data_IF_690545810054
#
_entry.id   IF_690545810054
#
_cell.length_a   1.000
_cell.length_b   1.000
_cell.length_c   1.000
_cell.angle_alpha   90.00
_cell.angle_beta   90.00
_cell.angle_gamma   90.00
#
_symmetry.space_group_name_H-M   'P 1'
#
loop_
_entity.id
_entity.type
_entity.pdbx_description
1 polymer ?
#
# COMPACT_ATOMS: atom_id res chain seq x y z
N UNK A 1 -11.08 -11.03 16.45
CA UNK A 1 -10.55 -9.53 16.54
C UNK A 1 -10.00 -9.46 15.28
N UNK A 2 -10.88 -8.44 14.32
CA UNK A 2 -10.49 -7.72 13.32
C UNK A 2 -9.77 -7.00 13.21
N UNK A 3 -8.76 -7.62 12.17
CA UNK A 3 -7.10 -6.77 12.01
C UNK A 3 -7.73 -5.24 11.44
N UNK A 4 -7.21 -4.33 12.43
CA UNK A 4 -7.55 -2.76 11.39
C UNK A 4 -6.74 -2.61 10.18
N UNK A 5 -7.59 -2.25 9.10
CA UNK A 5 -7.23 -1.80 8.05
C UNK A 5 -6.04 -0.79 7.43
N UNK A 6 -6.06 -0.24 9.04
CA UNK A 6 -5.01 1.16 9.28
C UNK A 6 -3.44 0.29 9.70
N UNK A 7 -3.45 -0.94 10.01
CA UNK A 7 -2.33 -2.02 10.33
C UNK A 7 -1.77 -2.11 8.49
N UNK A 8 -2.73 -2.58 8.17
CA UNK A 8 -2.24 -2.94 6.70
C UNK A 8 -1.51 -1.82 5.62
N UNK A 9 -2.16 -0.48 6.00
CA UNK A 9 -1.80 0.67 5.24
C UNK A 9 -0.43 1.29 5.80
N UNK A 10 0.69 0.68 6.14
CA UNK A 10 1.78 0.99 6.68
C UNK A 10 2.93 -0.12 7.31
N UNK A 11 2.62 -1.00 7.95
CA UNK A 11 3.38 -2.35 7.82
C UNK A 11 3.57 -3.07 5.93
N UNK A 12 2.41 -2.16 5.38
CA UNK A 12 2.47 -2.02 4.16
C UNK A 12 3.27 -1.29 3.18
N UNK A 13 3.01 0.25 3.07
CA UNK A 13 3.64 1.02 2.28
C UNK A 13 5.16 1.37 3.18
N UNK A 14 5.57 0.61 4.30
CA UNK A 14 6.96 0.62 4.88
C UNK A 14 7.36 2.32 5.46
N UNK A 15 6.02 3.41 5.53
CA UNK A 15 6.53 4.45 6.15
C UNK A 15 6.37 4.33 7.87
N UNK A 16 7.31 5.15 8.36
CA UNK A 16 7.20 5.49 9.25
C UNK A 16 6.00 6.55 9.56
N UNK A 17 4.79 6.42 10.57
CA UNK A 17 3.89 7.09 10.53
C UNK A 17 4.02 8.68 10.37
N UNK A 18 4.79 8.96 11.35
CA UNK A 18 5.03 10.36 11.96
C UNK A 18 5.97 10.95 10.60
N UNK A 19 6.56 10.48 9.04
CA UNK A 19 6.91 11.38 8.45
C UNK A 19 5.62 10.92 6.75
N UNK A 20 4.47 10.26 7.09
CA UNK A 20 3.65 9.77 6.11
C UNK A 20 2.50 11.39 5.91
N UNK A 21 1.94 11.99 5.09
CA UNK A 21 0.82 12.05 4.52
C UNK A 21 -0.11 11.41 4.37
N UNK A 22 -1.13 11.25 4.84
CA UNK A 22 -2.27 10.70 4.68
C UNK A 22 -3.76 11.09 4.24
N UNK A 23 -4.31 11.14 3.30
CA UNK A 23 -5.88 11.40 2.88
C UNK A 23 -6.57 9.94 3.54
N UNK A 24 -7.46 10.03 4.30
CA UNK A 24 -8.23 8.57 3.80
C UNK A 24 -9.84 9.95 3.95
N UNK A 25 -10.44 8.66 2.96
CA UNK A 25 -11.56 9.20 2.28
C UNK A 25 -12.97 7.92 3.13
N UNK A 26 -13.89 8.54 3.99
CA UNK A 26 -14.77 7.32 4.45
C UNK A 26 -16.15 8.20 4.51
N UNK A 27 -16.71 7.21 4.41
CA UNK A 27 -18.41 7.10 3.72
C UNK A 27 -19.21 6.48 5.17
N UNK A 28 -18.94 5.70 5.70
CA UNK A 28 -19.44 5.48 7.09
C UNK A 28 -19.07 5.78 8.39
N UNK A 29 -17.24 6.13 8.44
CA UNK A 29 -16.92 6.05 9.81
C UNK A 29 -16.52 7.78 9.69
N UNK A 30 -17.00 8.06 11.54
CA UNK A 30 -16.76 9.10 12.11
C UNK A 30 -15.49 9.36 11.90
N UNK A 31 -15.11 11.03 12.12
CA UNK A 31 -14.25 11.37 12.15
C UNK A 31 -13.11 11.37 13.39
N UNK A 32 -13.75 11.09 14.61
CA UNK A 32 -13.42 10.34 15.69
C UNK A 32 -12.98 8.71 15.34
N UNK A 33 -13.47 8.14 15.34
CA UNK A 33 -13.52 6.84 15.08
C UNK A 33 -11.94 6.54 14.12
N UNK A 34 -11.98 7.36 13.14
CA UNK A 34 -11.30 6.89 12.14
C UNK A 34 -9.61 7.81 12.88
N UNK A 35 -9.66 8.54 13.78
CA UNK A 35 -8.11 9.37 14.26
C UNK A 35 -8.03 8.50 15.28
N UNK A 36 -9.01 7.75 16.65
CA UNK A 36 -8.72 6.77 17.42
C UNK A 36 -7.88 5.68 17.14
N UNK A 37 -8.68 4.90 16.02
CA UNK A 37 -8.68 3.33 15.36
C UNK A 37 -6.72 3.64 14.56
N UNK A 38 -6.64 4.77 14.32
CA UNK A 38 -5.65 4.72 13.65
C UNK A 38 -4.07 4.94 14.85
N UNK A 39 -4.45 5.93 16.10
CA UNK A 39 -3.84 6.07 17.18
C UNK A 39 -3.67 4.21 17.90
N UNK A 40 -4.51 3.48 18.00
CA UNK A 40 -4.91 2.81 18.62
C UNK A 40 -3.51 1.92 18.04
N UNK A 41 -4.17 1.81 16.53
CA UNK A 41 -3.16 0.62 15.49
C UNK A 41 -1.38 1.17 15.70
N UNK A 42 -1.49 2.16 15.22
CA UNK A 42 0.28 3.08 15.00
C UNK A 42 0.69 3.68 16.30
N UNK A 43 -0.09 3.85 17.02
CA UNK A 43 0.42 4.91 18.15
C UNK A 43 0.92 6.19 18.50
N UNK A 44 1.19 6.69 17.05
CA UNK A 44 1.58 8.27 16.94
C UNK A 44 0.80 8.50 15.56
N UNK A 45 0.40 9.53 15.62
CA UNK A 45 -0.45 10.34 14.45
C UNK A 45 0.59 10.67 12.76
N UNK A 46 0.12 10.62 11.84
CA UNK A 46 0.87 10.82 10.53
C UNK A 46 1.35 11.99 10.93
N UNK A 47 2.37 12.35 9.65
CA UNK A 47 2.94 13.54 9.94
C UNK A 47 1.97 14.89 8.87
N UNK A 48 0.96 14.62 8.59
CA UNK A 48 -0.07 15.49 7.73
C UNK A 48 -1.30 15.00 8.09
N UNK A 49 -2.49 14.56 7.98
CA UNK A 49 -3.52 14.11 8.63
C UNK A 49 -4.78 14.25 7.68
N UNK A 50 -4.74 14.39 6.40
CA UNK A 50 -6.33 14.61 5.72
C UNK A 50 -7.48 13.66 6.06
N UNK A 51 -8.78 14.18 5.84
CA UNK A 51 -10.12 13.54 6.71
C UNK A 51 -11.14 13.87 5.00
N UNK A 52 -11.89 12.92 4.55
CA UNK A 52 -12.96 13.70 4.11
C UNK A 52 -14.02 12.49 4.35
N UNK A 53 -15.22 13.03 5.04
CA UNK A 53 -16.07 12.23 5.89
C UNK A 53 -17.57 12.92 5.30
N UNK A 54 -18.48 11.72 5.24
CA UNK A 54 -19.70 11.68 5.17
C UNK A 54 -20.88 11.83 5.96
N UNK A 55 -20.28 11.79 7.26
CA UNK A 55 -21.22 12.09 8.50
C UNK A 55 -21.25 13.18 9.49
N UNK A 56 -21.77 13.15 10.93
CA UNK A 56 -22.56 14.09 11.35
C UNK A 56 -21.63 15.64 11.32
N UNK A 57 -20.47 15.78 11.56
CA UNK A 57 -19.70 16.92 11.17
C UNK A 57 -20.47 17.92 10.48
N UNK A 58 -21.21 17.67 9.39
CA UNK A 58 -22.22 18.69 8.57
C UNK A 58 -23.10 18.66 9.06
N UNK A 59 -23.94 18.50 10.03
CA UNK A 59 -24.92 18.95 10.63
C UNK A 59 -25.37 20.02 11.38
N UNK A 60 -23.40 20.05 12.49
CA UNK A 60 -23.09 21.04 12.92
C UNK A 60 -22.53 22.32 12.48
N UNK A 61 -21.74 22.22 11.13
CA UNK A 61 -21.47 23.03 10.51
C UNK A 61 -21.87 23.50 9.16
N UNK A 62 -23.11 22.97 8.82
CA UNK A 62 -24.28 23.67 8.21
C UNK A 62 -24.61 24.62 8.67
N UNK A 63 -24.68 25.40 9.71
CA UNK A 63 -24.79 26.52 10.01
C UNK A 63 -23.82 27.87 9.69
N UNK A 64 -22.98 27.66 8.69
CA UNK A 64 -21.66 28.65 8.67
C UNK A 64 -21.13 28.30 6.92
N UNK A 65 -21.51 27.84 6.01
CA UNK A 65 -21.08 28.08 4.46
C UNK A 65 -22.21 27.82 3.51
N UNK A 66 -22.41 29.39 3.04
CA UNK A 66 -22.86 29.39 1.42
C UNK A 66 -21.65 29.53 0.79
N UNK A 67 -20.56 28.53 0.51
CA UNK A 67 -19.80 28.25 -0.62
C UNK A 67 -20.06 27.32 -0.89
N UNK A 68 -19.65 27.25 -2.61
CA UNK A 68 -20.06 26.22 -3.93
C UNK A 68 -19.09 24.76 -3.42
N UNK A 69 -18.20 24.98 -2.96
CA UNK A 69 -16.89 23.99 -2.48
C UNK A 69 -16.75 23.34 -1.53
N UNK A 70 -16.19 22.53 -1.14
CA UNK A 70 -15.63 21.31 -0.31
C UNK A 70 -14.72 22.25 1.09
N UNK A 71 -15.72 22.33 1.99
CA UNK A 71 -15.43 23.13 3.15
C UNK A 71 -13.95 22.22 4.17
N UNK A 72 -12.93 23.10 4.05
CA UNK A 72 -11.78 21.94 5.55
C UNK A 72 -11.92 22.84 6.43
N UNK A 73 -12.06 21.90 7.47
CA UNK A 73 -11.59 22.75 8.79
C UNK A 73 -10.25 21.79 9.37
N UNK A 74 -9.55 22.51 10.28
CA UNK A 74 -8.72 22.28 11.28
C UNK A 74 -8.97 21.90 12.03
N UNK A 75 -8.62 20.71 13.18
CA UNK A 75 -9.12 20.18 14.45
C UNK A 75 -7.96 21.30 15.22
N UNK A 76 -8.21 21.50 16.04
CA UNK A 76 -7.63 22.28 17.01
C UNK A 76 -6.38 21.58 17.74
N UNK A 77 -5.33 21.41 17.81
CA UNK A 77 -4.25 20.78 18.16
C UNK A 77 -4.09 19.23 17.93
N UNK A 78 -4.49 19.01 16.66
CA UNK A 78 -4.07 18.30 15.78
C UNK A 78 -3.71 18.44 14.30
N UNK A 79 -2.62 18.01 13.49
CA UNK A 79 -2.27 18.17 12.39
C UNK A 79 -3.31 17.67 11.50
N UNK A 80 -4.89 17.49 11.69
CA UNK A 80 -6.03 16.62 10.92
C UNK A 80 -6.43 17.75 10.96
N UNK A 81 -6.99 17.75 8.85
CA UNK A 81 -7.57 18.62 8.21
C UNK A 81 -8.63 17.86 7.82
N UNK A 82 -10.09 18.18 8.05
CA UNK A 82 -11.14 17.88 7.75
C UNK A 82 -12.00 18.09 6.39
N UNK A 83 -12.55 17.49 5.52
CA UNK A 83 -13.44 18.12 4.78
C UNK A 83 -15.25 17.34 4.47
N UNK A 84 -15.83 17.82 5.26
CA UNK A 84 -17.31 16.71 5.04
C UNK A 84 -17.98 17.45 3.82
N UNK A 85 -19.08 16.16 3.27
CA UNK A 85 -19.37 15.97 2.42
C UNK A 85 -20.65 15.62 2.53
N UNK A 86 -21.54 16.08 1.90
CA UNK A 86 -23.16 15.54 1.79
C UNK A 86 -23.62 14.74 1.41
N UNK A 87 -22.81 13.98 0.42
CA UNK A 87 -23.73 13.09 -0.79
C UNK A 87 -22.34 12.26 -0.66
N UNK A 88 -22.44 11.15 -0.73
CA UNK A 88 -21.21 10.37 -1.54
C UNK A 88 -21.46 9.80 -3.28
N UNK A 89 -22.94 10.35 -3.44
CA UNK A 89 -23.43 10.79 -4.83
C UNK A 89 -22.39 11.48 -5.60
N UNK A 90 -21.66 12.47 -5.26
CA UNK A 90 -21.09 13.76 -5.97
C UNK A 90 -19.72 13.33 -6.26
N UNK A 91 -19.09 11.87 -6.89
CA UNK A 91 -18.05 11.43 -7.11
C UNK A 91 -16.83 13.03 -7.57
N UNK A 92 -17.66 13.97 -8.33
CA UNK A 92 -16.59 14.96 -8.76
C UNK A 92 -16.12 16.02 -7.59
N UNK A 93 -17.15 15.99 -6.67
CA UNK A 93 -16.93 17.12 -5.43
C UNK A 93 -15.61 16.27 -4.53
N UNK A 94 -15.80 15.17 -4.67
CA UNK A 94 -15.06 14.47 -4.33
C UNK A 94 -13.42 14.14 -4.78
N UNK A 95 -13.62 13.76 -5.94
CA UNK A 95 -12.14 14.35 -6.63
C UNK A 95 -11.87 15.79 -6.57
N UNK A 96 -12.13 16.65 -6.58
CA UNK A 96 -11.99 17.86 -6.14
C UNK A 96 -11.47 18.08 -4.73
N UNK A 97 -12.08 17.70 -4.30
CA UNK A 97 -11.34 17.67 -2.12
C UNK A 97 -10.33 16.91 -2.27
N UNK A 98 -10.03 15.68 -2.67
CA UNK A 98 -9.13 14.96 -2.63
C UNK A 98 -7.60 15.87 -3.39
N UNK A 99 -7.69 16.15 -5.01
CA UNK A 99 -6.53 16.79 -5.33
C UNK A 99 -6.17 18.02 -4.42
N UNK A 100 -7.60 18.46 -3.97
CA UNK A 100 -6.96 19.92 -3.56
C UNK A 100 -5.88 19.64 -1.79
N UNK A 101 -6.14 18.59 -1.50
CA UNK A 101 -5.16 17.78 -0.40
C UNK A 101 -3.38 17.60 -1.07
N UNK A 102 -3.83 16.86 -2.11
CA UNK A 102 -2.90 16.46 -2.66
C UNK A 102 -1.91 17.37 -3.31
N UNK A 103 -2.51 18.77 -4.09
CA UNK A 103 -1.72 19.75 -4.40
C UNK A 103 -1.49 21.05 -3.09
N UNK A 104 -2.14 20.86 -2.00
CA UNK A 104 -1.44 21.26 -0.69
C UNK A 104 0.15 20.80 -0.28
N UNK A 105 0.02 19.24 -0.42
CA UNK A 105 1.10 18.48 -0.26
C UNK A 105 2.01 18.63 -1.27
N UNK A 106 2.20 18.94 -2.49
CA UNK A 106 2.91 18.68 -3.31
C UNK A 106 4.30 18.88 -3.44
N UNK A 107 4.72 20.14 -2.68
CA UNK A 107 5.78 20.70 -2.47
C UNK A 107 6.47 19.75 -1.03
N UNK A 108 6.21 18.98 -0.90
CA UNK A 108 6.41 18.09 0.56
C UNK A 108 7.50 16.70 0.18
N UNK A 109 8.65 16.65 0.62
CA UNK A 109 9.51 15.32 0.54
C UNK A 109 8.84 14.20 1.01
N UNK A 110 7.08 14.39 1.57
CA UNK A 110 6.59 13.13 2.19
C UNK A 110 6.41 12.01 1.24
N UNK A 111 5.86 11.24 2.17
CA UNK A 111 5.17 9.84 0.92
C UNK A 111 4.01 10.37 1.34
N UNK A 112 2.73 10.34 0.21
CA UNK A 112 1.43 10.49 0.63
C UNK A 112 0.49 9.47 -0.29
N UNK A 113 -0.39 9.18 1.11
CA UNK A 113 -1.04 7.92 0.72
C UNK A 113 -2.38 8.51 0.95
N UNK A 114 -3.47 7.78 -0.24
CA UNK A 114 -4.68 8.22 -0.15
C UNK A 114 -5.43 7.05 0.23
N UNK A 115 -6.22 7.21 0.95
CA UNK A 115 -6.51 5.52 1.43
C UNK A 115 -8.22 5.31 1.16
N UNK A 116 -9.17 5.45 1.04
CA UNK A 116 -10.46 4.85 0.74
C UNK A 116 -10.67 4.06 1.22
N UNK A 117 -11.19 4.37 2.42
CA UNK A 117 -11.83 3.22 3.70
C UNK A 117 -12.47 2.24 3.48
N UNK A 118 -13.91 2.74 2.67
CA UNK A 118 -15.16 1.69 2.08
C UNK A 118 -15.11 1.68 0.38
N UNK A 119 -15.55 1.27 -0.37
CA UNK A 119 -16.34 1.01 -1.78
C UNK A 119 -17.72 1.28 -1.72
N UNK A 120 -17.93 0.36 -0.76
CA UNK A 120 -19.43 -0.14 -0.90
C UNK A 120 -20.90 1.13 -1.17
N UNK A 121 -20.35 2.21 -0.39
CA UNK A 121 -21.24 3.17 -0.36
C UNK A 121 -21.07 3.90 -1.74
N UNK A 122 -19.89 4.00 -2.32
CA UNK A 122 -20.06 5.05 -3.75
C UNK A 122 -20.53 4.10 -4.62
N UNK A 123 -20.52 2.83 -4.68
CA UNK A 123 -20.90 1.66 -5.43
C UNK A 123 -22.30 1.56 -5.41
N UNK A 124 -22.94 1.40 -4.38
CA UNK A 124 -24.29 1.71 -3.97
C UNK A 124 -24.94 2.97 -4.33
N UNK A 125 -24.17 4.24 -4.26
CA UNK A 125 -24.76 5.72 -4.56
C UNK A 125 -24.95 5.94 -6.17
N UNK A 126 -23.74 5.44 -6.77
CA UNK A 126 -23.19 5.33 -8.21
C UNK A 126 -23.32 4.74 -9.05
N UNK A 127 -23.56 3.60 -8.15
CA UNK A 127 -23.29 2.08 -9.48
C UNK A 127 -22.16 1.91 -10.01
N UNK A 128 -21.72 0.90 -10.47
CA UNK A 128 -20.53 0.19 -10.28
C UNK A 128 -19.59 0.90 -11.82
N UNK A 129 -20.29 1.03 -13.16
CA UNK A 129 -19.52 1.91 -13.57
C UNK A 129 -18.87 3.18 -13.43
N UNK A 130 -19.89 3.93 -12.81
CA UNK A 130 -19.55 5.90 -12.70
C UNK A 130 -18.28 5.61 -11.51
N UNK A 131 -18.86 4.45 -10.38
CA UNK A 131 -17.26 3.77 -9.56
C UNK A 131 -15.73 3.99 -10.18
N UNK A 132 -15.94 2.94 -11.09
CA UNK A 132 -15.03 2.44 -11.70
C UNK A 132 -14.24 3.73 -12.62
N UNK A 133 -14.98 4.58 -13.49
CA UNK A 133 -15.01 5.47 -14.08
C UNK A 133 -14.01 6.59 -13.23
N UNK A 134 -15.08 6.75 -12.08
CA UNK A 134 -14.10 7.50 -10.94
C UNK A 134 -12.63 7.25 -10.41
N UNK A 135 -12.61 5.66 -9.87
CA UNK A 135 -11.28 5.10 -9.34
C UNK A 135 -10.14 5.00 -10.64
N UNK A 136 -10.58 4.90 -11.73
CA UNK A 136 -9.74 5.17 -13.10
C UNK A 136 -9.08 6.27 -12.54
N UNK A 137 -10.14 7.36 -12.65
CA UNK A 137 -9.54 9.21 -12.70
C UNK A 137 -8.47 9.36 -12.07
N UNK A 138 -9.03 8.70 -10.57
CA UNK A 138 -8.52 9.07 -9.11
C UNK A 138 -7.17 8.40 -9.41
N UNK A 139 -7.14 6.93 -10.03
CA UNK A 139 -5.67 6.51 -9.83
C UNK A 139 -4.68 7.02 -10.56
N UNK A 140 -5.29 7.70 -11.85
CA UNK A 140 -4.46 8.47 -12.32
C UNK A 140 -3.61 9.75 -11.85
N UNK A 141 -4.83 10.12 -11.25
CA UNK A 141 -4.07 11.65 -10.76
C UNK A 141 -2.95 11.39 -9.03
N UNK A 142 -3.67 10.72 -8.70
CA UNK A 142 -2.56 10.14 -7.31
C UNK A 142 -1.26 9.54 -7.89
N UNK A 143 -1.24 8.74 -9.14
CA UNK A 143 0.17 8.53 -9.60
C UNK A 143 0.77 10.20 -10.01
N UNK A 144 0.07 10.74 -10.83
CA UNK A 144 0.72 11.55 -11.26
C UNK A 144 1.51 12.63 -10.36
N UNK A 145 1.04 12.78 -9.40
CA UNK A 145 1.17 13.99 -7.65
C UNK A 145 2.19 12.95 -7.04
N UNK A 146 2.57 11.57 -7.93
CA UNK A 146 4.03 11.10 -6.80
C UNK A 146 3.02 10.24 -5.62
N UNK A 147 2.24 10.25 -4.83
CA UNK A 147 1.34 9.53 -3.76
C UNK A 147 0.85 8.26 -4.66
N UNK A 148 0.38 7.37 -3.40
CA UNK A 148 0.12 5.98 -3.42
C UNK A 148 -1.27 6.04 -2.91
N UNK A 149 -2.53 5.40 -3.91
CA UNK A 149 -3.77 4.77 -3.96
C UNK A 149 -3.91 3.90 -3.26
N UNK A 150 -4.37 3.53 -2.28
CA UNK A 150 -5.22 2.19 -1.25
C UNK A 150 -6.52 2.29 -1.06
N UNK A 151 -7.07 1.29 -1.48
CA UNK A 151 -8.55 1.14 -1.40
C UNK A 151 -9.08 -0.33 -0.62
N UNK A 152 -9.48 -0.29 0.38
CA UNK A 152 -10.07 -1.71 0.55
C UNK A 152 -12.00 -1.79 0.10
N UNK A 153 -12.11 -3.36 -0.24
CA UNK A 153 -13.25 -3.72 -0.85
C UNK A 153 -13.73 -4.62 0.74
N UNK A 154 -14.81 -4.26 0.55
CA UNK A 154 -15.42 -5.90 1.57
C UNK A 154 -15.80 -7.13 1.03
N UNK A 155 -15.66 -8.16 0.83
CA UNK A 155 -15.86 -9.11 -0.37
C UNK A 155 -17.41 -9.44 0.34
N UNK A 156 -17.64 -9.05 1.58
CA UNK A 156 -19.33 -9.48 1.89
C UNK A 156 -20.45 -9.13 1.87
N UNK A 157 -19.97 -7.33 0.59
CA UNK A 157 -21.08 -6.59 0.54
C UNK A 157 -20.84 -6.18 -0.66
N UNK A 158 -19.47 -6.24 -1.79
CA UNK A 158 -19.17 -6.35 -2.80
C UNK A 158 -18.97 -7.55 -3.81
N UNK A 159 -20.02 -7.90 -4.79
CA UNK A 159 -20.01 -9.32 -5.20
C UNK A 159 -18.71 -9.58 -5.90
N UNK A 160 -18.64 -10.75 -6.38
CA UNK A 160 -16.96 -11.28 -7.05
C UNK A 160 -16.32 -10.46 -8.39
N UNK A 161 -17.89 -10.66 -8.96
CA UNK A 161 -17.74 -9.89 -10.20
C UNK A 161 -17.72 -8.25 -10.39
N UNK A 162 -18.27 -7.88 -9.14
CA UNK A 162 -17.57 -5.95 -9.34
C UNK A 162 -16.62 -6.06 -8.85
N UNK A 163 -15.52 -6.66 -7.36
CA UNK A 163 -14.43 -6.68 -7.29
C UNK A 163 -13.26 -6.85 -8.52
N UNK A 164 -14.04 -8.29 -9.56
CA UNK A 164 -12.54 -8.99 -10.74
C UNK A 164 -12.79 -7.60 -11.55
N UNK A 165 -14.40 -6.83 -11.65
CA UNK A 165 -14.33 -5.68 -12.19
C UNK A 165 -13.46 -4.19 -11.89
N UNK A 166 -13.33 -4.13 -10.98
CA UNK A 166 -12.37 -2.87 -10.20
C UNK A 166 -10.96 -3.16 -10.33
N UNK A 167 -10.40 -4.58 -9.81
CA UNK A 167 -9.46 -5.19 -9.58
C UNK A 167 -8.43 -4.65 -10.46
N UNK A 168 -8.54 -4.58 -12.05
CA UNK A 168 -7.32 -4.04 -13.16
C UNK A 168 -7.05 -2.39 -12.81
N UNK A 169 -7.65 -2.05 -12.59
CA UNK A 169 -7.31 -0.42 -11.80
C UNK A 169 -6.21 -0.58 -10.77
N UNK A 170 -5.80 -1.71 -10.20
CA UNK A 170 -4.94 -1.50 -9.01
C UNK A 170 -3.57 -2.46 -9.29
N UNK A 171 -2.10 -2.48 -9.18
CA UNK A 171 -1.22 -2.70 -9.34
C UNK A 171 -1.16 -3.77 -8.27
N UNK A 172 -1.94 -3.88 -7.47
CA UNK A 172 -2.12 -5.28 -6.31
C UNK A 172 -3.54 -5.32 -5.60
N UNK A 173 -4.02 -6.43 -5.27
CA UNK A 173 -5.08 -7.00 -4.56
C UNK A 173 -4.52 -7.97 -3.81
N UNK A 174 -4.94 -7.88 -2.25
CA UNK A 174 -4.72 -8.52 -1.18
C UNK A 174 -5.89 -9.05 -0.36
N UNK A 175 -5.70 -10.13 0.14
CA UNK A 175 -7.02 -10.39 0.90
C UNK A 175 -6.36 -10.44 2.27
N UNK A 176 -7.29 -10.35 3.36
CA UNK A 176 -6.74 -10.11 4.72
C UNK A 176 -7.45 -11.48 4.78
N UNK A 177 -6.58 -12.41 4.85
CA UNK A 177 -6.12 -13.93 4.80
C UNK A 177 -7.11 -14.50 5.91
N UNK A 178 -7.37 -15.49 6.85
CA UNK A 178 -8.17 -15.86 7.82
C UNK A 178 -6.98 -15.82 9.06
N UNK A 179 -7.70 -15.28 9.93
CA UNK A 179 -6.78 -15.36 11.29
C UNK A 179 -6.70 -16.88 12.16
N UNK A 180 -6.41 -17.51 11.59
CA UNK A 180 -6.05 -18.45 12.27
C UNK A 180 -4.74 -19.19 12.24
N UNK A 181 -3.89 -19.41 13.13
CA UNK A 181 -2.53 -19.93 13.51
C UNK A 181 -1.99 -21.25 12.73
N UNK A 182 -2.24 -21.64 11.40
CA UNK A 182 -2.04 -22.96 10.58
C UNK A 182 -1.62 -22.47 9.50
N UNK A 183 -0.26 -22.49 9.33
CA UNK A 183 0.76 -22.60 8.39
C UNK A 183 0.61 -23.09 6.96
N UNK A 184 -0.80 -23.59 6.36
CA UNK A 184 -0.24 -24.27 5.05
C UNK A 184 -0.08 -22.71 3.96
N UNK A 185 1.33 -22.95 3.54
CA UNK A 185 1.73 -21.68 2.45
C UNK A 185 0.49 -21.97 1.05
N UNK A 186 0.18 -20.79 0.72
CA UNK A 186 -0.65 -21.14 -0.66
C UNK A 186 0.09 -21.47 -1.33
N UNK A 187 -0.47 -22.68 -2.35
CA UNK A 187 0.30 -23.47 -3.11
C UNK A 187 1.18 -22.34 -4.26
N UNK A 188 1.93 -22.07 -4.54
CA UNK A 188 2.81 -21.27 -4.99
C UNK A 188 2.30 -21.71 -6.99
N UNK A 189 1.73 -21.03 -7.06
CA UNK A 189 0.99 -21.46 -8.77
C UNK A 189 2.25 -21.06 -9.27
N UNK A 190 2.02 -21.59 -10.62
CA UNK A 190 3.40 -21.18 -11.64
C UNK A 190 3.71 -20.10 -12.20
N UNK A 191 2.22 -19.36 -12.59
CA UNK A 191 2.41 -18.00 -12.78
C UNK A 191 2.86 -17.03 -12.29
N UNK A 192 2.57 -17.11 -10.50
CA UNK A 192 2.81 -16.34 -9.68
C UNK A 192 4.61 -16.12 -9.45
N UNK A 193 4.86 -17.53 -9.08
CA UNK A 193 6.68 -18.14 -9.28
C UNK A 193 6.94 -16.83 -10.68
N UNK A 194 6.66 -17.32 -11.84
CA UNK A 194 6.73 -16.52 -12.74
C UNK A 194 7.01 -15.09 -12.82
N UNK A 195 5.95 -14.55 -13.08
CA UNK A 195 5.61 -13.49 -12.46
C UNK A 195 6.61 -12.44 -11.33
N UNK A 196 6.94 -13.17 -10.38
CA UNK A 196 7.96 -12.97 -9.29
C UNK A 196 9.31 -12.87 -9.81
N UNK A 197 9.78 -13.77 -10.37
CA UNK A 197 11.22 -14.02 -10.78
C UNK A 197 11.47 -13.04 -12.51
N UNK A 198 10.04 -12.39 -12.84
CA UNK A 198 10.22 -11.47 -14.11
C UNK A 198 11.58 -10.32 -13.44
N UNK A 199 11.41 -10.10 -12.26
CA UNK A 199 12.27 -8.67 -11.94
C UNK A 199 13.55 -9.59 -11.52
N UNK A 200 14.57 -8.59 -11.65
CA UNK A 200 16.25 -9.49 -11.73
C UNK A 200 16.77 -9.21 -10.34
N UNK A 201 16.27 -8.19 -9.46
CA UNK A 201 16.20 -7.98 -8.43
C UNK A 201 15.97 -9.46 -7.28
N UNK A 202 14.69 -10.24 -7.69
CA UNK A 202 14.33 -10.85 -6.82
C UNK A 202 14.63 -12.49 -7.18
N UNK A 203 15.81 -12.26 -8.51
CA UNK A 203 16.03 -13.49 -8.79
C UNK A 203 17.72 -13.38 -7.97
N UNK A 204 17.82 -12.24 -8.00
CA UNK A 204 19.01 -12.14 -7.37
C UNK A 204 19.18 -12.48 -5.56
N UNK A 205 18.51 -11.93 -5.36
CA UNK A 205 17.91 -12.43 -3.75
C UNK A 205 17.67 -13.78 -3.53
N UNK A 206 16.80 -14.49 -4.45
CA UNK A 206 17.10 -15.55 -4.24
C UNK A 206 18.21 -16.60 -4.40
N UNK A 207 18.79 -16.25 -5.57
CA UNK A 207 20.03 -17.14 -5.96
C UNK A 207 21.51 -16.77 -5.02
N UNK A 208 20.98 -15.47 -3.96
CA UNK A 208 21.94 -15.22 -3.09
C UNK A 208 21.83 -16.61 -1.65
N UNK A 209 20.23 -16.82 -1.46
CA UNK A 209 19.96 -17.53 -0.20
C UNK A 209 19.94 -18.61 -0.58
N UNK A 210 20.36 -19.08 -1.83
CA UNK A 210 20.60 -20.95 -2.65
C UNK A 210 21.82 -20.94 -2.11
N UNK A 211 22.53 -20.23 -2.24
CA UNK A 211 24.09 -19.90 -1.80
C UNK A 211 24.56 -19.96 -0.11
N UNK A 212 23.99 -19.17 0.10
CA UNK A 212 23.42 -18.65 1.95
C UNK A 212 22.51 -18.96 2.57
N UNK A 213 22.70 -19.78 3.21
CA UNK A 213 21.46 -20.40 4.29
C UNK A 213 20.32 -19.28 4.87
N UNK A 214 21.75 -18.07 5.40
CA UNK A 214 20.89 -17.08 5.56
C UNK A 214 21.59 -15.84 5.47
N UNK A 215 21.76 -14.35 4.71
CA UNK A 215 22.27 -13.40 4.54
C UNK A 215 21.75 -12.21 5.30
N UNK A 216 22.67 -11.33 5.79
CA UNK A 216 22.37 -10.32 6.34
C UNK A 216 21.71 -8.92 5.12
N UNK A 217 20.49 -8.18 5.54
CA UNK A 217 20.02 -7.41 4.36
C UNK A 217 21.25 -6.59 4.11
N UNK A 218 21.77 -5.90 4.67
CA UNK A 218 22.56 -4.69 4.30
C UNK A 218 23.91 -5.41 3.22
N UNK A 219 24.40 -6.76 3.41
CA UNK A 219 24.92 -7.65 2.83
C UNK A 219 24.27 -7.87 1.41
N UNK A 220 23.26 -7.97 1.26
CA UNK A 220 22.40 -8.52 -0.14
C UNK A 220 22.61 -6.91 -0.14
N UNK A 221 22.52 -5.85 0.04
CA UNK A 221 22.41 -4.94 -0.46
C UNK A 221 23.33 -4.73 -1.36
N UNK A 222 24.50 -4.46 -0.47
CA UNK A 222 26.16 -4.05 -0.31
C UNK A 222 26.26 -5.36 -2.18
N UNK A 223 25.95 -6.51 -2.33
CA UNK A 223 26.12 -7.48 -3.68
C UNK A 223 25.14 -7.05 -4.75
N UNK A 224 24.06 -6.37 -4.46
CA UNK A 224 22.80 -6.14 -5.42
C UNK A 224 23.61 -4.71 -6.02
N UNK A 225 23.89 -3.57 -5.58
CA UNK A 225 24.39 -2.31 -5.82
C UNK A 225 25.52 -2.84 -6.93
N UNK A 226 26.87 -3.56 -6.26
CA UNK A 226 27.76 -3.94 -6.98
C UNK A 226 27.85 -4.33 -8.50
N UNK A 227 26.37 -5.10 -8.16
CA UNK A 227 26.19 -6.19 -9.56
C UNK A 227 25.23 -5.18 -10.41
N UNK A 228 24.56 -4.04 -10.14
CA UNK A 228 24.02 -3.22 -10.69
C UNK A 228 24.61 -2.07 -11.60
N UNK A 229 25.92 -1.43 -9.84
CA UNK A 229 26.64 -0.47 -10.62
C UNK A 229 27.45 0.03 -11.77
N UNK A 230 27.52 0.59 -12.05
CA UNK A 230 28.71 0.98 -12.96
C UNK A 230 29.87 1.38 -13.07
N UNK A 231 30.09 1.87 -11.44
CA UNK A 231 31.61 1.79 -11.09
C UNK A 231 31.72 0.84 -9.89
N UNK A 232 32.85 0.76 -9.83
CA UNK A 232 33.83 -0.25 -8.76
C UNK A 232 34.37 0.18 -8.06
N UNK A 233 34.69 0.45 -6.74
CA UNK A 233 33.39 0.29 -5.81
C UNK A 233 32.02 0.72 -6.33
N UNK A 234 31.04 0.00 -6.29
CA UNK A 234 29.44 1.03 -6.18
C UNK A 234 29.65 2.16 -4.86
N UNK A 235 29.20 2.89 -5.33
CA UNK A 235 28.82 4.56 -4.92
C UNK A 235 27.95 4.33 -3.39
N UNK A 236 27.98 5.26 -2.01
CA UNK A 236 27.12 5.24 -0.92
C UNK A 236 25.56 5.04 -1.11
N UNK A 237 24.98 6.03 -2.42
CA UNK A 237 24.10 6.51 -2.82
C UNK A 237 23.59 4.82 -3.83
N UNK A 238 24.40 4.20 -4.78
CA UNK A 238 24.03 2.95 -5.35
C UNK A 238 23.82 2.08 -4.01
N UNK A 239 24.36 2.04 -2.74
CA UNK A 239 24.10 0.91 -2.19
C UNK A 239 23.11 1.34 -1.00
N UNK A 240 22.60 2.43 -1.02
CA UNK A 240 21.28 3.40 -0.15
C UNK A 240 20.05 2.73 -0.88
N UNK A 241 20.07 3.12 -2.36
CA UNK A 241 19.25 2.69 -3.07
C UNK A 241 18.99 1.20 -3.35
N UNK A 242 20.21 0.13 -3.23
CA UNK A 242 19.79 -0.88 -3.55
C UNK A 242 19.32 -1.42 -2.10
N UNK A 243 19.80 -0.85 -0.98
CA UNK A 243 19.18 -1.53 0.38
C UNK A 243 17.68 -1.16 0.46
N UNK A 244 17.14 0.50 0.37
CA UNK A 244 16.36 0.38 0.17
C UNK A 244 15.12 -0.26 -0.62
N UNK A 245 15.67 -0.73 -1.71
CA UNK A 245 15.01 -1.49 -2.90
C UNK A 245 14.77 -3.14 -2.53
N UNK A 246 15.61 -3.65 -1.58
CA UNK A 246 15.64 -4.59 -1.28
C UNK A 246 14.84 -5.00 -0.22
N UNK A 247 14.73 -3.55 1.10
CA UNK A 247 13.93 -3.69 1.86
C UNK A 247 12.48 -3.93 1.75
N UNK A 248 11.81 -2.86 0.98
CA UNK A 248 10.54 -2.12 1.30
C UNK A 248 10.04 -3.06 -0.44
N UNK A 249 10.98 -3.60 -1.11
CA UNK A 249 10.19 -4.11 -2.20
C UNK A 249 10.53 -5.61 -2.53
N UNK A 250 11.37 -5.89 -2.53
CA UNK A 250 11.91 -7.56 -3.09
C UNK A 250 12.46 -8.40 -2.33
N UNK A 251 12.37 -8.09 -0.67
CA UNK A 251 12.52 -8.91 0.64
C UNK A 251 11.09 -9.00 0.58
N UNK A 252 10.22 -7.94 0.81
CA UNK A 252 8.89 -8.03 1.11
C UNK A 252 7.90 -8.82 0.35
N UNK A 253 8.21 -8.77 -0.63
CA UNK A 253 7.21 -9.40 -2.01
C UNK A 253 7.55 -10.85 -2.29
N UNK A 254 9.32 -11.27 -1.78
CA UNK A 254 9.28 -12.80 -1.99
C UNK A 254 8.88 -13.13 -0.45
N UNK A 255 8.87 -12.56 0.67
CA UNK A 255 8.29 -12.92 1.83
C UNK A 255 6.31 -13.09 1.88
N UNK A 256 5.80 -12.55 1.21
CA UNK A 256 4.59 -12.64 0.78
C UNK A 256 4.15 -13.48 -0.25
N UNK A 257 4.62 -14.16 -0.53
CA UNK A 257 4.57 -15.41 -1.50
C UNK A 257 5.43 -16.72 -0.76
N UNK A 258 5.96 -16.52 0.26
CA UNK A 258 6.19 -17.56 1.16
C UNK A 258 7.54 -18.08 0.67
N UNK A 259 8.53 -17.52 -0.02
CA UNK A 259 9.72 -18.30 -0.71
C UNK A 259 10.67 -17.34 0.28
N UNK A 260 10.90 -15.96 1.34
CA UNK A 260 11.49 -16.03 1.98
C UNK A 260 11.15 -15.91 3.25
N UNK A 261 12.09 -15.66 4.65
CA UNK A 261 11.65 -15.22 5.96
C UNK A 261 12.51 -14.11 6.10
N UNK A 262 12.18 -13.33 6.59
CA UNK A 262 13.03 -11.87 6.85
C UNK A 262 12.81 -11.96 8.40
N UNK A 263 14.10 -12.10 9.47
CA UNK A 263 14.03 -11.77 10.37
C UNK A 263 14.64 -10.10 10.73
N UNK A 264 13.56 -9.48 11.19
CA UNK A 264 13.61 -8.04 11.49
C UNK A 264 14.60 -7.63 12.81
N UNK A 265 14.98 -8.69 14.01
CA UNK A 265 15.48 -8.57 14.68
C UNK A 265 17.15 -8.45 14.52
N UNK A 266 17.32 -9.93 13.35
CA UNK A 266 18.89 -10.03 13.07
C UNK A 266 19.38 -9.12 11.49
N UNK A 267 17.84 -8.77 11.19
CA UNK A 267 17.85 -8.37 9.77
C UNK A 267 18.56 -8.98 8.66
N UNK A 268 18.43 -10.14 8.65
CA UNK A 268 18.72 -11.19 8.32
C UNK A 268 17.41 -12.20 7.18
N UNK A 269 17.65 -12.51 6.15
CA UNK A 269 17.29 -13.15 4.97
C UNK A 269 17.35 -14.51 4.92
N UNK A 270 16.32 -15.17 5.03
CA UNK A 270 16.53 -16.49 4.51
C UNK A 270 15.32 -17.20 3.49
N UNK A 271 15.64 -18.61 2.77
CA UNK A 271 14.86 -19.36 1.85
C UNK A 271 13.55 -19.52 3.69
N UNK A 272 12.52 -19.68 2.82
CA UNK A 272 11.70 -20.49 3.79
C UNK A 272 11.42 -21.51 3.44
N UNK A 273 11.19 -22.83 4.89
CA UNK A 273 11.15 -24.25 4.25
C UNK A 273 10.44 -24.95 2.84
N UNK A 274 8.97 -23.84 2.59
CA UNK A 274 8.46 -24.30 1.24
C UNK A 274 9.31 -23.95 -0.01
N UNK A 275 10.43 -22.86 0.00
CA UNK A 275 11.17 -22.84 -1.07
C UNK A 275 12.09 -23.17 -1.01
N UNK A 276 13.06 -24.21 0.26
CA UNK A 276 13.83 -24.81 0.09
C UNK A 276 13.54 -26.43 -0.52
N UNK A 277 12.27 -26.99 0.01
CA UNK A 277 11.35 -27.79 -0.92
C UNK A 277 11.29 -28.18 -2.35
N UNK A 278 11.01 -27.08 -2.84
CA UNK A 278 10.83 -26.44 -4.14
C UNK A 278 11.66 -26.59 -5.40
N UNK A 279 11.92 -28.19 -5.48
CA UNK A 279 13.14 -28.18 -6.52
C UNK A 279 12.51 -27.83 -7.87
N UNK A 280 11.76 -27.24 -8.17
CA UNK A 280 11.02 -26.83 -9.54
C UNK A 280 11.52 -24.82 -9.22
N UNK A 281 11.65 -24.54 -8.59
CA UNK A 281 12.28 -22.76 -7.88
C UNK A 281 13.27 -22.34 -8.49
N UNK A 282 14.39 -23.81 -7.77
CA UNK A 282 16.00 -23.95 -8.83
C UNK A 282 15.70 -23.92 -10.44
N UNK A 283 14.71 -24.38 -10.80
CA UNK A 283 14.82 -25.02 -12.02
C UNK A 283 14.42 -23.49 -12.79
N UNK A 284 13.30 -22.66 -12.49
CA UNK A 284 12.59 -21.44 -13.06
C UNK A 284 14.27 -20.64 -12.71
N UNK A 285 14.89 -20.46 -11.90
CA UNK A 285 16.04 -19.39 -11.71
C UNK A 285 17.07 -19.79 -12.72
N UNK A 286 17.24 -21.13 -12.88
CA UNK A 286 18.59 -21.52 -13.94
C UNK A 286 17.89 -21.38 -15.32
N UNK A 287 16.79 -21.86 -15.89
CA UNK A 287 16.52 -22.22 -17.12
C UNK A 287 15.75 -21.37 -17.61
N UNK A 288 14.59 -20.49 -17.29
CA UNK A 288 14.13 -19.64 -17.64
C UNK A 288 14.12 -18.10 -17.95
N UNK A 289 15.10 -18.02 -17.05
CA UNK A 289 15.14 -15.81 -17.08
C UNK A 289 16.60 -15.74 -17.28
N UNK A 290 17.37 -16.88 -17.90
CA UNK A 290 18.85 -15.80 -18.46
C UNK A 290 19.15 -15.90 -19.90
N UNK A 291 18.20 -16.72 -20.82
CA UNK A 291 18.12 -16.22 -22.04
C UNK A 291 17.17 -15.21 -22.57
N UNK A 292 18.03 -13.80 -21.78
CA UNK A 292 17.96 -12.56 -23.09
C UNK A 292 18.76 -11.24 -22.39
#
# INVERSE_FOLDING_TARGET
MERNVEDDVGDRFGTKADATEILVVSAERSVMDVVDDWRASRGTLPATFGLITFGEFGRSAARETTADGPSRQSLPGRDVTVTAMSDPGNLRRLGTAATLYLDDWADSDRETVVYVDALDPFIEANGVESTFQFLHLLVQTVTQLGATLAVRADPSRIDERTINTLQPLFDAVTDPGPADGGTTPPALDTDTIHELLRNPRRRFVLRSLFQDESVGLATLAERLARRESSSEPPTDDDQRRAFTALASVHVPRLAEAGLVVFDRSDERVSLSDAARGAERLEGYLNGSFDDR
#
